data_IF_885008814380
#
_entry.id   IF_885008814380
#
_cell.length_a   1.000
_cell.length_b   1.000
_cell.length_c   1.000
_cell.angle_alpha   90.00
_cell.angle_beta   90.00
_cell.angle_gamma   90.00
#
_symmetry.space_group_name_H-M   'P 1'
#
loop_
_entity.id
_entity.type
_entity.pdbx_description
1 polymer ?
#
# COMPACT_ATOMS: atom_id res chain seq x y z
N UNK A 1 5.09 -12.67 22.23
CA UNK A 1 6.44 -12.20 21.70
C UNK A 1 6.10 -11.56 20.17
N UNK A 2 6.73 -10.15 19.62
CA UNK A 2 6.32 -9.90 18.65
C UNK A 2 7.12 -10.80 17.37
N UNK A 3 7.21 -11.11 16.52
CA UNK A 3 7.66 -11.97 15.18
C UNK A 3 7.53 -11.12 14.00
N UNK A 4 8.23 -10.70 13.36
CA UNK A 4 8.60 -9.99 12.34
C UNK A 4 9.46 -10.64 11.09
N UNK A 5 9.20 -11.23 10.28
CA UNK A 5 9.63 -11.83 9.00
C UNK A 5 10.58 -10.61 8.22
N UNK A 6 11.79 -10.58 8.37
CA UNK A 6 12.95 -9.86 7.92
C UNK A 6 12.93 -10.36 6.04
N UNK A 7 11.50 -11.01 5.82
CA UNK A 7 11.71 -10.87 4.48
C UNK A 7 10.71 -10.77 3.66
N UNK A 8 10.42 -10.37 2.40
CA UNK A 8 9.29 -9.74 1.52
C UNK A 8 8.38 -10.79 1.97
N UNK A 9 6.91 -10.98 1.33
CA UNK A 9 5.99 -11.85 1.17
C UNK A 9 6.18 -12.38 -0.29
N UNK A 10 5.99 -11.15 -0.95
CA UNK A 10 6.41 -11.35 -2.54
C UNK A 10 7.88 -10.35 -3.25
N UNK A 11 8.82 -11.10 -3.45
CA UNK A 11 10.10 -10.73 -4.00
C UNK A 11 9.91 -9.64 -4.62
N UNK A 12 11.14 -8.45 -4.40
CA UNK A 12 11.32 -7.29 -5.19
C UNK A 12 12.49 -7.29 -6.01
N UNK A 13 13.01 -7.31 -7.03
CA UNK A 13 13.85 -6.79 -7.77
C UNK A 13 14.24 -5.95 -9.00
N UNK A 14 13.96 -5.10 -8.85
CA UNK A 14 14.10 -4.03 -9.63
C UNK A 14 15.57 -3.90 -10.50
N UNK A 15 15.76 -4.02 -11.56
CA UNK A 15 17.08 -3.99 -12.19
C UNK A 15 17.31 -2.64 -12.76
N UNK A 16 16.25 -1.65 -13.28
CA UNK A 16 16.43 -0.39 -13.73
C UNK A 16 15.30 0.56 -13.08
N UNK A 17 16.36 1.37 -12.02
CA UNK A 17 15.40 3.08 -11.80
C UNK A 17 14.82 3.70 -12.56
N UNK A 18 13.77 3.92 -11.77
CA UNK A 18 12.64 4.50 -12.60
C UNK A 18 12.04 5.64 -11.89
N UNK A 19 12.17 6.57 -11.02
CA UNK A 19 11.42 7.82 -10.08
C UNK A 19 10.53 8.12 -10.62
N UNK A 20 9.81 8.13 -12.38
CA UNK A 20 8.53 8.49 -12.33
C UNK A 20 7.85 7.06 -11.91
N UNK A 21 8.06 6.04 -12.29
CA UNK A 21 7.15 4.96 -11.76
C UNK A 21 7.39 4.85 -10.11
N UNK A 22 8.21 5.51 -9.26
CA UNK A 22 8.21 5.14 -8.20
C UNK A 22 7.30 6.16 -7.70
N UNK A 23 7.15 7.73 -8.24
CA UNK A 23 6.33 8.06 -7.91
C UNK A 23 5.09 7.98 -8.12
N UNK A 24 4.27 7.19 -8.92
CA UNK A 24 3.26 6.62 -9.24
C UNK A 24 2.97 5.75 -8.14
N UNK A 25 3.90 4.50 -7.87
CA UNK A 25 3.05 3.30 -6.99
C UNK A 25 3.32 4.07 -5.40
N UNK A 26 3.97 5.47 -4.77
CA UNK A 26 4.15 5.75 -3.81
C UNK A 26 2.09 6.04 -3.13
N UNK A 27 1.41 6.03 -4.34
CA UNK A 27 -0.37 5.90 -3.61
C UNK A 27 -0.77 5.12 -3.21
N UNK A 28 0.34 4.01 -3.00
CA UNK A 28 -0.33 2.25 -2.20
C UNK A 28 0.62 2.30 -1.30
N UNK A 29 1.56 3.48 -0.95
CA UNK A 29 2.15 3.58 0.51
C UNK A 29 1.55 4.37 1.27
N UNK A 30 1.57 5.50 0.97
CA UNK A 30 0.53 6.52 2.02
C UNK A 30 -0.40 6.92 1.28
N UNK A 31 -0.79 6.85 0.42
CA UNK A 31 -2.12 7.28 -0.33
C UNK A 31 -3.56 7.29 0.33
N UNK A 32 -4.62 7.46 -0.07
CA UNK A 32 -6.02 7.34 1.08
C UNK A 32 -6.84 5.85 0.73
N UNK A 33 -5.77 5.45 -0.51
CA UNK A 33 -6.24 3.82 -0.65
C UNK A 33 -5.24 2.65 -0.59
N UNK A 34 -4.19 3.18 0.07
CA UNK A 34 -2.46 2.67 0.13
C UNK A 34 -2.49 1.70 1.46
N UNK A 35 -1.52 0.83 1.37
CA UNK A 35 -1.37 -0.43 2.21
C UNK A 35 -1.10 0.25 3.96
N UNK A 36 -0.52 1.47 4.25
CA UNK A 36 -0.57 2.00 5.24
C UNK A 36 -1.83 2.55 6.27
N UNK A 37 -2.53 2.72 4.91
CA UNK A 37 -4.40 3.37 5.42
C UNK A 37 -4.93 1.84 5.97
N UNK A 38 -4.47 0.74 4.97
CA UNK A 38 -5.19 -0.58 5.27
C UNK A 38 -4.37 -1.03 6.44
N UNK A 39 -3.50 -1.30 6.68
CA UNK A 39 -2.89 -1.88 8.05
C UNK A 39 -3.56 -1.36 9.22
N UNK A 40 -3.48 0.09 9.34
CA UNK A 40 -3.61 0.79 10.57
C UNK A 40 -5.20 0.55 10.60
N UNK A 41 -6.32 1.23 10.20
CA UNK A 41 -7.68 0.45 9.48
C UNK A 41 -7.86 -0.27 10.44
N UNK A 42 -7.71 -1.78 9.74
CA UNK A 42 -8.09 -3.34 10.13
C UNK A 42 -7.59 -3.19 11.70
N UNK A 43 -6.41 -3.20 11.65
CA UNK A 43 -5.89 -3.63 13.25
C UNK A 43 -6.41 -2.73 13.89
N UNK A 44 -6.99 -1.27 13.95
CA UNK A 44 -7.75 -0.42 14.82
C UNK A 44 -9.26 -0.61 14.65
N UNK A 45 -10.13 -1.32 13.89
CA UNK A 45 -11.06 -2.00 13.90
C UNK A 45 -11.36 -2.84 14.74
N UNK A 46 -10.62 -3.99 14.54
CA UNK A 46 -10.93 -5.18 15.67
C UNK A 46 -10.97 -5.04 16.82
N UNK A 47 -10.79 -4.34 17.28
CA UNK A 47 -10.70 -3.72 19.24
C UNK A 47 -12.38 -3.23 19.20
N UNK A 48 -13.28 -2.93 18.25
CA UNK A 48 -14.75 -2.54 18.50
C UNK A 48 -14.88 -3.74 18.01
N UNK A 49 -14.65 -4.90 17.28
CA UNK A 49 -15.68 -6.06 17.10
C UNK A 49 -16.07 -6.96 18.36
N UNK A 50 -17.46 -7.80 17.77
CA UNK A 50 -17.80 -8.14 19.06
C UNK A 50 -17.39 -9.52 18.90
N UNK A 51 -17.40 -10.39 17.72
CA UNK A 51 -17.36 -11.64 17.39
C UNK A 51 -15.76 -11.88 17.45
N UNK A 52 -15.36 -12.79 17.71
CA UNK A 52 -13.71 -13.31 17.54
C UNK A 52 -13.84 -13.56 16.12
N UNK A 53 -14.57 -13.86 15.27
CA UNK A 53 -14.24 -14.76 13.98
C UNK A 53 -13.61 -13.18 12.96
N UNK A 54 -14.64 -11.97 13.63
CA UNK A 54 -14.40 -10.60 12.88
C UNK A 54 -12.45 -10.17 13.16
N UNK A 55 -12.96 -10.04 14.75
CA UNK A 55 -11.07 -10.08 15.06
C UNK A 55 -9.97 -10.70 14.50
N UNK A 56 -10.34 -11.89 14.49
CA UNK A 56 -9.20 -12.62 13.50
C UNK A 56 -8.91 -12.24 12.05
N UNK A 57 -9.76 -12.34 11.41
CA UNK A 57 -9.96 -11.79 10.25
C UNK A 57 -9.11 -10.44 10.10
N UNK A 58 -9.65 -9.56 10.71
CA UNK A 58 -9.13 -7.96 10.65
C UNK A 58 -7.83 -7.88 11.24
N UNK A 59 -7.33 -9.27 12.35
CA UNK A 59 -5.86 -9.30 12.71
C UNK A 59 -5.12 -10.16 11.57
N UNK A 60 -5.19 -10.68 10.94
CA UNK A 60 -5.21 -11.16 9.57
C UNK A 60 -4.61 -10.48 8.91
N UNK A 61 -5.97 -9.88 8.32
CA UNK A 61 -5.67 -8.68 6.59
C UNK A 61 -4.53 -7.72 7.33
N UNK A 62 -5.00 -7.52 8.26
CA UNK A 62 -4.44 -5.99 9.15
C UNK A 62 -2.66 -6.27 9.23
N UNK A 63 -2.40 -7.36 9.52
CA UNK A 63 -0.98 -7.55 9.99
C UNK A 63 -0.56 -8.16 8.37
N UNK A 64 -1.13 -8.41 7.45
CA UNK A 64 -0.61 -9.06 6.10
C UNK A 64 -0.34 -7.50 5.55
N UNK A 65 -1.62 -6.47 5.41
CA UNK A 65 -1.41 -4.91 4.86
C UNK A 65 0.02 -4.47 5.81
N UNK A 66 1.01 -4.76 6.37
CA UNK A 66 1.80 -4.63 7.27
C UNK A 66 3.26 -5.00 6.02
N UNK A 67 3.23 -6.35 5.54
CA UNK A 67 3.98 -7.13 4.51
C UNK A 67 3.86 -6.44 3.15
N UNK A 68 2.36 -6.22 2.50
CA UNK A 68 2.32 -5.56 1.31
C UNK A 68 3.11 -3.72 1.64
N UNK A 69 2.89 -3.35 2.33
CA UNK A 69 3.86 -2.12 2.87
C UNK A 69 5.05 -1.93 2.48
N UNK A 70 6.00 -3.24 2.77
CA UNK A 70 7.06 -3.53 2.85
C UNK A 70 7.51 -3.36 1.39
N UNK A 71 6.29 -4.42 0.59
CA UNK A 71 6.74 -4.85 -0.63
C UNK A 71 6.66 -3.11 -1.66
N UNK A 72 5.56 -2.45 -1.30
CA UNK A 72 5.46 -1.06 -1.69
C UNK A 72 6.42 -0.44 -1.47
N UNK A 73 6.92 -0.21 -0.08
CA UNK A 73 8.28 0.33 0.19
C UNK A 73 9.64 -0.19 -0.38
N UNK A 74 10.05 -1.32 -0.62
CA UNK A 74 11.12 -1.47 -1.75
C UNK A 74 11.15 -1.63 -3.07
N UNK A 75 9.66 -1.50 -3.66
CA UNK A 75 9.37 -0.86 -4.92
C UNK A 75 10.23 0.16 -4.96
N UNK A 76 9.40 1.07 -4.46
CA UNK A 76 9.83 2.76 -4.37
C UNK A 76 11.89 2.97 -4.35
N UNK A 77 11.82 2.36 -3.32
CA UNK A 77 13.44 2.37 -3.03
C UNK A 77 14.61 1.81 -3.98
N UNK A 78 13.70 0.33 -4.55
CA UNK A 78 14.80 0.04 -5.96
C UNK A 78 14.71 0.89 -6.97
N UNK A 79 13.41 1.50 -7.45
CA UNK A 79 13.17 2.72 -8.76
C UNK A 79 13.45 3.59 -8.95
N UNK A 80 14.34 4.35 -7.25
CA UNK A 80 14.68 5.57 -6.77
C UNK A 80 16.50 5.29 -6.57
N UNK A 81 16.82 4.01 -5.97
CA UNK A 81 18.42 3.87 -5.97
C UNK A 81 19.05 3.97 -6.78
N UNK A 82 20.14 4.85 -6.45
CA UNK A 82 21.27 5.34 -7.15
C UNK A 82 21.24 6.06 -7.92
N UNK A 83 20.03 6.84 -8.27
CA UNK A 83 19.69 8.01 -9.25
C UNK A 83 20.36 9.24 -8.73
N UNK A 84 20.60 10.35 -9.40
CA UNK A 84 21.41 11.07 -8.98
C UNK A 84 20.19 12.41 -8.96
N UNK A 85 20.11 13.78 -8.42
CA UNK A 85 19.53 14.66 -7.93
C UNK A 85 19.12 14.97 -9.40
N UNK A 86 20.10 15.38 -10.44
CA UNK A 86 19.21 15.83 -11.59
C UNK A 86 18.46 14.86 -12.41
N UNK A 87 18.63 13.49 -12.44
CA UNK A 87 17.79 12.52 -12.82
C UNK A 87 16.44 12.17 -12.17
N UNK A 88 16.69 12.59 -10.62
CA UNK A 88 15.41 12.53 -10.09
C UNK A 88 14.17 13.53 -10.38
N UNK A 89 15.33 14.73 -10.73
CA UNK A 89 13.86 15.94 -11.51
C UNK A 89 13.76 15.91 -12.59
N UNK A 90 14.25 15.20 -13.34
CA UNK A 90 14.03 15.07 -15.18
C UNK A 90 13.17 14.28 -14.64
N UNK A 91 12.82 13.29 -13.99
CA UNK A 91 11.95 12.09 -13.95
C UNK A 91 10.45 12.91 -13.31
N UNK A 92 10.49 13.66 -12.88
CA UNK A 92 9.34 14.09 -12.38
C UNK A 92 9.53 14.44 -10.90
N UNK A 93 10.39 13.31 -10.04
CA UNK A 93 10.49 13.24 -8.66
C UNK A 93 10.96 14.47 -7.78
N UNK A 94 11.38 15.89 -8.57
CA UNK A 94 11.74 16.73 -7.93
C UNK A 94 10.78 17.77 -6.94
N UNK A 95 10.07 17.46 -6.83
CA UNK A 95 9.08 18.29 -5.51
C UNK A 95 9.29 17.10 -4.48
N UNK A 96 9.11 15.84 -4.72
CA UNK A 96 9.33 15.13 -3.33
C UNK A 96 10.84 14.79 -2.95
N UNK A 97 11.75 15.09 -3.75
CA UNK A 97 13.01 14.97 -3.52
C UNK A 97 13.41 15.89 -2.79
N UNK A 98 12.78 17.23 -2.76
CA UNK A 98 13.39 18.65 -2.03
C UNK A 98 12.96 18.32 -0.28
N UNK A 99 11.26 17.70 -0.08
CA UNK A 99 11.32 17.67 0.91
C UNK A 99 12.16 16.37 1.69
N UNK A 100 11.61 15.07 0.99
CA UNK A 100 12.13 14.04 1.51
C UNK A 100 13.43 12.97 1.37
N UNK A 101 14.19 13.65 0.11
CA UNK A 101 15.56 12.92 -0.82
C UNK A 101 14.68 12.28 -1.26
N UNK A 102 15.18 10.67 -1.33
CA UNK A 102 15.18 9.53 -1.58
C UNK A 102 14.47 9.13 -0.25
N UNK A 103 14.16 9.43 0.93
CA UNK A 103 13.35 8.63 1.85
C UNK A 103 12.11 8.05 1.19
N UNK A 104 11.62 7.12 2.21
CA UNK A 104 10.00 6.91 2.02
C UNK A 104 9.41 7.60 2.98
N UNK A 105 8.74 8.44 2.16
CA UNK A 105 7.68 9.08 3.13
C UNK A 105 5.92 8.87 2.97
N UNK A 106 5.25 8.75 3.46
CA UNK A 106 3.36 8.12 3.31
C UNK A 106 3.08 9.78 3.04
N UNK A 107 2.86 9.60 1.64
CA UNK A 107 2.30 10.67 0.67
C UNK A 107 1.63 9.71 -0.75
N UNK A 108 0.38 10.29 -1.12
CA UNK A 108 0.18 10.14 -2.22
C UNK A 108 1.19 10.34 -3.42
N UNK A 109 0.62 10.22 -4.43
CA UNK A 109 1.51 10.32 -5.93
C UNK A 109 1.18 12.05 -6.44
N UNK A 110 0.36 12.53 -6.17
CA UNK A 110 0.57 14.40 -5.81
C UNK A 110 1.02 14.90 -4.81
N UNK A 111 1.09 13.91 -3.95
CA UNK A 111 2.04 15.19 -2.81
C UNK A 111 1.30 15.00 -1.75
N UNK A 112 -0.04 14.94 -1.36
CA UNK A 112 -0.60 15.06 -0.64
C UNK A 112 -0.31 13.69 0.60
N UNK A 113 -0.05 14.70 1.84
CA UNK A 113 0.48 13.84 2.78
C UNK A 113 -0.68 12.78 3.43
N UNK A 114 -0.34 11.33 3.78
CA UNK A 114 -0.98 10.52 4.61
C UNK A 114 -1.80 11.20 5.60
N UNK A 115 -3.01 10.44 5.83
CA UNK A 115 -4.21 11.32 6.80
C UNK A 115 -4.49 10.18 7.10
N UNK A 116 -4.92 10.45 8.45
CA UNK A 116 -6.13 9.58 8.81
C UNK A 116 -7.28 9.68 9.00
N UNK A 117 -7.84 10.53 8.98
CA UNK A 117 -9.07 11.09 8.79
C UNK A 117 -9.91 10.58 7.58
N UNK A 118 -8.84 9.34 6.60
CA UNK A 118 -9.49 8.46 5.65
C UNK A 118 -10.20 7.27 5.93
N UNK A 119 -9.71 6.96 7.19
CA UNK A 119 -10.06 5.42 7.53
C UNK A 119 -11.33 4.80 7.79
N UNK A 120 -12.08 6.40 7.89
CA UNK A 120 -13.65 6.26 7.87
C UNK A 120 -14.01 5.40 8.76
N UNK A 121 -13.62 4.96 10.00
CA UNK A 121 -13.94 3.66 11.10
C UNK A 121 -15.12 4.63 12.01
N UNK A 122 -16.24 3.86 12.23
CA UNK A 122 -17.09 4.56 12.91
C UNK A 122 -17.01 3.54 14.63
N UNK A 123 -16.41 2.26 14.34
CA UNK A 123 -16.69 1.33 15.59
C UNK A 123 -18.30 1.08 15.33
N UNK A 124 -18.85 0.60 14.65
CA UNK A 124 -20.41 0.03 13.93
C UNK A 124 -19.53 -1.64 13.05
N UNK A 125 -19.67 -2.58 13.39
CA UNK A 125 -19.36 -3.57 12.96
C UNK A 125 -20.23 -4.07 11.19
N UNK A 126 -20.90 -3.56 11.07
CA UNK A 126 -21.69 -3.73 9.31
C UNK A 126 -21.20 -2.26 8.60
N UNK A 127 -21.51 -0.96 9.18
CA UNK A 127 -20.08 0.19 8.53
C UNK A 127 -18.81 -0.09 8.37
N UNK A 128 -17.89 -0.70 9.48
CA UNK A 128 -16.63 -0.93 9.09
C UNK A 128 -16.21 -2.04 8.08
N UNK A 129 -17.30 -2.86 7.97
CA UNK A 129 -17.13 -4.33 6.79
C UNK A 129 -17.38 -3.50 5.68
N UNK A 130 -17.94 -2.96 5.23
CA UNK A 130 -18.93 -2.40 4.40
C UNK A 130 -17.56 -1.55 3.89
N UNK A 131 -17.01 -0.61 4.85
CA UNK A 131 -15.95 0.27 3.84
C UNK A 131 -14.61 -0.29 3.95
N UNK A 132 -14.54 -1.79 4.55
CA UNK A 132 -13.12 -2.45 4.87
C UNK A 132 -13.67 -2.98 3.29
N UNK A 133 -14.34 -3.63 2.74
CA UNK A 133 -14.77 -4.64 1.25
C UNK A 133 -14.53 -3.11 0.06
N UNK A 134 -15.08 -1.99 0.38
CA UNK A 134 -14.86 -0.73 -0.55
C UNK A 134 -13.29 -0.33 -0.74
N UNK A 135 -12.66 -0.24 0.78
CA UNK A 135 -11.23 -0.26 0.95
C UNK A 135 -10.39 -0.52 -0.32
N UNK A 136 -10.66 -2.25 -0.30
CA UNK A 136 -10.04 -3.26 -0.89
C UNK A 136 -10.06 -3.20 -2.52
N UNK A 137 -11.76 -2.84 -2.88
CA UNK A 137 -12.04 -2.26 -4.28
C UNK A 137 -11.25 -1.13 -4.68
N UNK A 138 -11.00 -0.24 -3.96
CA UNK A 138 -10.09 1.46 -4.24
C UNK A 138 -9.00 1.02 -4.25
N UNK A 139 -8.02 0.30 -3.80
CA UNK A 139 -6.43 -0.19 -3.65
C UNK A 139 -6.50 -0.99 -4.99
N UNK A 140 -7.35 -1.88 -5.26
CA UNK A 140 -7.30 -2.69 -6.57
C UNK A 140 -7.95 -2.11 -7.82
N UNK A 141 -8.31 -1.04 -7.25
CA UNK A 141 -8.18 -0.18 -8.88
C UNK A 141 -7.46 0.77 -9.26
N UNK A 142 -6.41 1.55 -7.68
CA UNK A 142 -5.46 1.52 -7.96
C UNK A 142 -4.06 0.91 -8.33
N UNK A 143 -4.07 0.12 -8.54
CA UNK A 143 -2.99 -1.12 -8.91
C UNK A 143 -3.58 -1.44 -9.90
N UNK A 144 -4.50 -1.85 -10.57
CA UNK A 144 -5.16 -1.73 -11.93
C UNK A 144 -4.62 -0.61 -12.94
N UNK A 145 -4.70 0.69 -11.76
CA UNK A 145 -4.26 2.02 -13.09
C UNK A 145 -3.07 1.79 -12.84
N UNK A 146 -2.06 1.61 -12.56
CA UNK A 146 -0.62 1.29 -12.20
C UNK A 146 -0.56 0.66 -13.26
N UNK A 147 -0.60 -0.59 -13.31
CA UNK A 147 -0.47 -1.72 -14.33
C UNK A 147 -0.73 -1.05 -15.67
N UNK A 148 -1.77 -0.13 -16.46
CA UNK A 148 -2.21 0.30 -17.06
C UNK A 148 -0.84 1.54 -17.74
N UNK A 149 0.39 1.90 -16.48
CA UNK A 149 0.87 3.23 -17.41
C UNK A 149 2.52 2.12 -17.17
N UNK A 150 2.51 1.76 -16.09
CA UNK A 150 3.85 0.90 -15.88
C UNK A 150 4.18 -0.45 -16.86
N UNK A 151 5.02 -0.96 -17.80
CA UNK A 151 5.52 -1.45 -18.33
C UNK A 151 6.72 -2.75 -17.65
N UNK A 152 7.58 -2.11 -17.06
CA UNK A 152 8.67 -2.89 -16.37
C UNK A 152 8.05 -4.09 -16.12
N UNK A 153 8.36 -5.34 -16.10
CA UNK A 153 8.25 -6.72 -15.57
C UNK A 153 8.46 -6.58 -14.28
N UNK A 154 9.77 -6.52 -13.78
CA UNK A 154 10.24 -6.29 -12.89
C UNK A 154 8.86 -5.77 -11.35
N UNK A 155 8.79 -4.97 -11.98
CA UNK A 155 7.97 -3.80 -11.53
C UNK A 155 6.44 -4.53 -11.32
N UNK A 156 5.83 -5.16 -12.48
CA UNK A 156 4.22 -5.32 -12.83
C UNK A 156 3.85 -7.02 -12.19
N UNK A 157 5.48 -7.36 -11.77
CA UNK A 157 5.05 -9.18 -11.16
C UNK A 157 4.60 -9.10 -9.74
N UNK A 158 5.30 -7.93 -8.98
CA UNK A 158 4.91 -7.52 -7.21
C UNK A 158 3.67 -6.75 -7.13
N UNK A 159 2.95 -5.94 -8.27
CA UNK A 159 2.09 -5.10 -8.37
C UNK A 159 0.88 -5.90 -8.48
N UNK A 160 1.24 -7.20 -9.68
CA UNK A 160 0.07 -7.90 -9.57
C UNK A 160 -0.12 -8.77 -8.52
N UNK A 161 0.85 -9.18 -7.85
CA UNK A 161 0.27 -10.01 -6.62
C UNK A 161 -0.23 -9.28 -5.61
N UNK A 162 0.16 -8.00 -5.33
CA UNK A 162 -0.70 -6.94 -4.24
C UNK A 162 -2.09 -7.15 -4.92
N UNK A 163 -2.22 -6.82 -5.88
CA UNK A 163 -3.92 -6.87 -6.64
C UNK A 163 -4.40 -7.51 -6.62
N UNK A 164 -3.75 -8.57 -6.63
CA UNK A 164 -4.86 -10.49 -6.61
C UNK A 164 -5.18 -10.58 -4.89
N UNK A 165 -3.88 -9.91 -4.06
CA UNK A 165 -4.35 -9.73 -3.08
C UNK A 165 -5.55 -9.14 -1.93
N UNK A 166 -5.96 -8.02 -2.80
CA UNK A 166 -7.05 -7.32 -2.62
C UNK A 166 -8.23 -7.92 -2.85
N UNK A 167 -8.45 -8.92 -3.51
CA UNK A 167 -9.25 -9.39 -4.29
C UNK A 167 -9.47 -10.75 -3.23
N UNK A 168 -8.98 -11.69 -2.55
CA UNK A 168 -8.66 -12.34 -1.34
C UNK A 168 -9.28 -11.68 -0.43
N UNK A 169 -8.78 -10.30 0.61
CA UNK A 169 -9.38 -9.62 1.40
C UNK A 169 -10.58 -8.97 1.48
N UNK A 170 -11.19 -8.61 0.14
CA UNK A 170 -12.27 -8.37 -0.08
C UNK A 170 -13.51 -9.28 -0.23
N UNK A 171 -13.00 -10.97 -0.27
CA UNK A 171 -13.79 -11.66 -0.19
C UNK A 171 -14.14 -11.94 1.18
N UNK A 172 -12.85 -12.28 1.83
CA UNK A 172 -13.07 -12.64 3.36
C UNK A 172 -13.50 -11.82 4.31
N UNK A 173 -13.28 -10.29 3.81
CA UNK A 173 -14.09 -9.38 4.39
C UNK A 173 -15.97 -9.33 3.93
N UNK A 174 -16.45 -10.04 3.04
CA UNK A 174 -17.72 -10.31 2.40
C UNK A 174 -18.20 -11.50 3.19
N UNK A 175 -17.58 -12.23 3.34
CA UNK A 175 -17.49 -13.70 4.33
C UNK A 175 -18.09 -13.39 6.38
N UNK A 176 -17.84 -12.33 6.34
CA UNK A 176 -18.19 -11.83 7.68
C UNK A 176 -19.26 -11.39 8.22
#
# INVERSE_FOLDING_TARGET
MWIYEKRLEFPVNIKEPNAQMAQFIMSQYGGPDGEMGASMRYLSQRYAMPYKECKGTLTDIGTEELAHLEIVAAIIHQLTKGLTADQLVEQGFGPYYIDHTTGIWPQAAGGIPFNACEFQSKGDVITDLHEDMAAEQKARSTYDNILRVVKDYDVCEPIKFLREREVVHYQRFGEL
#
